data_IF_938867057673
#
_entry.id   IF_938867057673
#
_cell.length_a   1.000
_cell.length_b   1.000
_cell.length_c   1.000
_cell.angle_alpha   90.00
_cell.angle_beta   90.00
_cell.angle_gamma   90.00
#
_symmetry.space_group_name_H-M   'P 1'
#
loop_
_entity.id
_entity.type
_entity.pdbx_description
1 polymer ?
#
# COMPACT_ATOMS: atom_id res chain seq x y z
N UNK A 1 9.17 -20.28 15.81
CA UNK A 1 9.91 -19.27 14.47
C UNK A 1 9.85 -20.02 13.31
N UNK A 2 8.94 -19.74 12.66
CA UNK A 2 8.34 -20.43 10.99
C UNK A 2 8.65 -19.51 10.02
N UNK A 3 9.64 -19.25 9.60
CA UNK A 3 9.73 -18.81 8.17
C UNK A 3 8.99 -19.69 7.31
N UNK A 4 8.08 -19.49 6.88
CA UNK A 4 7.51 -19.62 5.42
C UNK A 4 7.33 -18.58 4.51
N UNK A 5 8.51 -18.33 3.96
CA UNK A 5 8.73 -18.20 2.42
C UNK A 5 8.42 -20.03 1.74
N UNK A 6 7.16 -20.38 1.97
CA UNK A 6 6.72 -20.91 0.93
C UNK A 6 6.54 -20.40 -0.34
N UNK A 7 6.35 -21.02 -1.30
CA UNK A 7 5.92 -20.34 -3.08
C UNK A 7 3.99 -19.75 -2.99
N UNK A 8 3.58 -19.11 -2.10
CA UNK A 8 2.48 -18.78 -2.63
C UNK A 8 3.19 -17.78 -3.98
N UNK A 9 2.64 -18.31 -4.72
CA UNK A 9 2.47 -17.38 -6.17
C UNK A 9 1.58 -16.34 -5.86
N UNK A 10 1.67 -15.28 -5.41
CA UNK A 10 1.11 -14.18 -5.14
C UNK A 10 0.31 -13.80 -5.78
N UNK A 11 -1.00 -14.23 -6.24
CA UNK A 11 -1.56 -13.19 -7.47
C UNK A 11 -1.65 -11.94 -7.38
N UNK A 12 -1.56 -11.35 -6.25
CA UNK A 12 -1.14 -9.80 -5.86
C UNK A 12 -0.62 -9.36 -4.41
N UNK A 13 -0.21 -8.22 -4.40
CA UNK A 13 0.91 -7.78 -3.42
C UNK A 13 0.00 -8.15 -1.88
N UNK A 14 0.78 -7.96 -0.70
CA UNK A 14 0.37 -8.31 0.78
C UNK A 14 -0.08 -6.73 1.18
N UNK A 15 0.18 -6.08 0.69
CA UNK A 15 0.29 -4.54 0.97
C UNK A 15 -0.50 -4.23 -0.67
N UNK A 16 -1.67 -2.86 -0.41
CA UNK A 16 -1.78 -1.70 -1.52
C UNK A 16 -1.97 -0.08 -1.22
N UNK A 17 -1.37 0.55 -1.84
CA UNK A 17 -1.07 1.67 -1.23
C UNK A 17 -1.94 2.92 -2.25
N UNK A 18 -2.82 4.06 -1.69
CA UNK A 18 -3.37 4.86 -2.53
C UNK A 18 -2.68 6.39 -1.82
N UNK A 19 -2.23 7.27 -3.42
CA UNK A 19 -2.11 8.61 -2.81
C UNK A 19 -2.98 9.51 -2.08
N UNK A 20 -2.43 10.12 -0.91
CA UNK A 20 -3.33 10.94 -0.30
C UNK A 20 -2.97 12.76 -0.92
N UNK A 21 -3.13 13.09 0.69
CA UNK A 21 -3.03 14.73 -0.11
C UNK A 21 -1.33 15.23 -0.79
N UNK A 22 -1.46 15.84 -1.29
CA UNK A 22 -0.19 16.87 -2.04
C UNK A 22 0.46 18.25 -1.22
N UNK A 23 1.61 17.98 -0.64
CA UNK A 23 2.06 19.70 -0.42
C UNK A 23 2.23 20.68 -1.23
N UNK A 24 1.20 21.97 -1.40
CA UNK A 24 1.48 22.95 -1.99
C UNK A 24 2.65 23.36 -2.53
N UNK A 25 3.27 23.69 -1.37
CA UNK A 25 4.96 23.88 -1.58
C UNK A 25 6.23 22.46 -1.58
N UNK A 26 7.46 22.88 -2.12
CA UNK A 26 8.02 22.15 -1.76
C UNK A 26 8.65 22.02 -0.64
N UNK A 27 9.36 20.83 -0.52
CA UNK A 27 9.47 20.62 0.93
C UNK A 27 10.88 20.02 1.05
N UNK A 28 11.49 19.31 0.05
CA UNK A 28 12.90 19.21 0.18
C UNK A 28 13.59 19.41 -1.24
N UNK A 29 14.22 20.34 -1.69
CA UNK A 29 14.62 21.17 -2.85
C UNK A 29 13.50 21.40 -3.97
N UNK A 30 13.24 20.82 -5.00
CA UNK A 30 12.41 20.50 -5.65
C UNK A 30 11.29 19.58 -6.00
N UNK A 31 11.07 18.73 -5.00
CA UNK A 31 10.17 18.02 -4.14
C UNK A 31 8.96 18.38 -3.30
N UNK A 32 8.07 17.87 -3.75
CA UNK A 32 6.61 17.83 -3.13
C UNK A 32 6.69 16.61 -2.34
N UNK A 33 6.04 17.01 -0.87
CA UNK A 33 5.21 16.19 0.07
C UNK A 33 4.03 15.38 -0.43
N UNK A 34 4.22 13.90 -0.59
CA UNK A 34 2.68 13.43 -0.84
C UNK A 34 2.50 12.33 0.42
N UNK A 35 1.51 12.84 0.43
CA UNK A 35 0.77 11.60 1.59
C UNK A 35 0.77 9.87 0.98
N UNK A 36 0.85 9.04 1.55
CA UNK A 36 0.66 7.68 1.36
C UNK A 36 -0.02 6.72 2.16
N UNK A 37 -1.35 6.61 1.71
CA UNK A 37 -2.24 5.73 2.69
C UNK A 37 -1.28 4.12 2.28
N UNK A 38 -1.23 2.96 3.06
CA UNK A 38 -0.57 1.86 3.34
C UNK A 38 -1.56 1.11 3.66
N UNK A 39 -2.27 0.34 2.85
CA UNK A 39 -3.21 -0.84 3.37
C UNK A 39 -3.02 -1.97 3.38
N UNK A 40 -3.05 -2.39 4.22
CA UNK A 40 -2.72 -4.14 4.28
C UNK A 40 -3.52 -5.33 4.34
N UNK A 41 -3.25 -5.92 3.40
CA UNK A 41 -4.88 -7.30 2.89
C UNK A 41 -4.90 -7.53 4.01
N UNK A 42 -4.23 -8.59 4.67
CA UNK A 42 -4.44 -9.18 6.06
C UNK A 42 -4.01 -9.04 7.57
N UNK A 43 -4.52 -9.13 8.68
CA UNK A 43 -4.22 -8.33 9.64
C UNK A 43 -2.97 -8.96 10.70
N UNK A 44 -2.83 -10.16 10.10
CA UNK A 44 -1.34 -11.06 10.51
C UNK A 44 -0.20 -10.41 9.61
N UNK A 45 -0.30 -9.35 8.75
CA UNK A 45 0.75 -8.96 8.31
C UNK A 45 1.35 -7.21 8.54
N UNK A 46 0.06 -6.83 9.88
CA UNK A 46 0.07 -5.53 9.98
C UNK A 46 1.78 -5.37 10.33
N UNK A 47 1.97 -5.92 11.61
CA UNK A 47 3.43 -5.83 12.51
C UNK A 47 4.17 -6.18 11.08
N UNK A 48 4.22 -6.58 10.39
CA UNK A 48 5.28 -7.02 9.40
C UNK A 48 5.31 -5.61 8.39
N UNK A 49 4.45 -5.23 8.11
CA UNK A 49 4.41 -3.80 7.34
C UNK A 49 4.90 -2.69 8.05
N UNK A 50 3.95 -2.87 8.90
CA UNK A 50 4.12 -1.44 9.73
C UNK A 50 4.91 -1.09 10.39
N UNK A 51 6.16 -2.21 11.02
CA UNK A 51 7.10 -1.98 11.67
C UNK A 51 8.55 -1.34 10.49
N UNK A 52 8.40 -1.18 9.22
CA UNK A 52 9.25 -0.77 8.24
C UNK A 52 8.86 0.20 7.37
N UNK A 53 7.46 0.66 8.13
CA UNK A 53 7.35 2.07 7.74
C UNK A 53 8.47 2.94 8.32
N UNK A 54 8.75 4.39 7.59
CA UNK A 54 9.70 5.23 7.78
C UNK A 54 8.96 5.80 8.85
N UNK A 55 9.94 6.71 9.72
CA UNK A 55 9.62 7.47 10.92
C UNK A 55 8.80 8.95 9.92
N UNK A 56 7.76 9.33 11.31
CA UNK A 56 6.70 10.21 10.93
C UNK A 56 5.60 9.45 10.36
N UNK A 57 5.59 7.99 10.18
CA UNK A 57 3.98 7.37 9.63
C UNK A 57 3.15 7.33 10.57
N UNK A 58 1.91 7.77 10.69
CA UNK A 58 0.84 7.70 11.63
C UNK A 58 -0.24 6.49 11.57
N UNK A 59 -1.02 6.61 12.41
CA UNK A 59 -2.03 5.27 12.47
C UNK A 59 -3.20 6.35 11.92
N UNK A 60 -3.86 5.63 11.01
CA UNK A 60 -5.68 6.06 10.67
C UNK A 60 -6.93 4.95 11.90
N UNK A 61 -8.01 6.08 11.70
CA UNK A 61 -9.17 4.92 12.31
C UNK A 61 -9.35 3.26 11.92
N UNK A 62 -8.61 3.20 10.56
CA UNK A 62 -8.55 1.73 10.06
C UNK A 62 -7.32 0.99 10.85
N UNK A 63 -7.39 0.01 11.40
CA UNK A 63 -6.83 -0.79 12.01
C UNK A 63 -5.55 -1.69 11.03
N UNK A 64 -6.14 -1.45 9.53
CA UNK A 64 -5.17 -1.79 8.56
C UNK A 64 -4.50 -0.69 7.72
N UNK A 65 -4.60 0.47 8.00
CA UNK A 65 -4.25 1.57 7.27
C UNK A 65 -2.96 2.10 7.94
N UNK A 66 -2.00 2.31 7.44
CA UNK A 66 -1.25 3.52 8.02
C UNK A 66 -1.12 4.64 6.82
N UNK A 67 -0.80 5.58 7.49
CA UNK A 67 -0.72 7.12 6.56
C UNK A 67 0.92 6.94 6.52
N UNK A 68 1.66 7.00 5.39
CA UNK A 68 3.24 7.84 5.57
C UNK A 68 3.38 8.49 4.34
N UNK A 69 4.51 9.35 4.37
CA UNK A 69 4.60 10.47 3.11
C UNK A 69 6.07 9.68 2.06
N UNK A 70 5.96 10.59 0.99
CA UNK A 70 7.61 10.63 0.12
C UNK A 70 7.40 11.79 -0.41
N UNK A 71 8.95 11.83 -0.76
CA UNK A 71 8.79 12.96 -1.73
C UNK A 71 9.13 13.31 -2.96
N UNK A 72 8.64 13.38 -3.75
CA UNK A 72 8.57 13.34 -4.98
C UNK A 72 8.77 14.71 -5.78
N UNK A 73 9.36 14.86 -7.21
CA UNK A 73 9.72 15.55 -8.02
C UNK A 73 8.36 15.64 -9.23
N UNK A 74 7.77 14.65 -9.35
CA UNK A 74 6.56 14.84 -9.95
C UNK A 74 5.48 14.21 -9.14
N UNK A 75 4.60 14.95 -9.00
CA UNK A 75 3.63 14.50 -8.27
C UNK A 75 2.11 14.19 -8.63
N UNK A 76 2.00 14.76 -9.63
CA UNK A 76 1.12 14.16 -10.73
C UNK A 76 1.33 12.89 -11.38
N UNK A 77 2.26 12.83 -12.27
CA UNK A 77 2.52 11.25 -12.56
C UNK A 77 2.73 10.01 -11.35
N UNK A 78 3.64 10.58 -9.85
CA UNK A 78 2.80 9.39 -8.94
C UNK A 78 1.78 9.26 -8.72
N UNK A 79 1.02 10.23 -7.99
CA UNK A 79 -0.43 10.12 -7.74
C UNK A 79 -0.96 9.19 -9.16
N UNK A 80 -1.18 9.30 -10.08
CA UNK A 80 -1.47 8.77 -11.61
C UNK A 80 -1.19 7.58 -11.37
N UNK A 81 0.30 7.23 -11.13
CA UNK A 81 0.83 5.84 -11.21
C UNK A 81 0.65 4.71 -9.90
N UNK A 82 0.18 5.56 -8.95
CA UNK A 82 -0.13 4.80 -7.29
C UNK A 82 -1.75 4.64 -8.05
N UNK A 83 -2.35 5.60 -8.45
CA UNK A 83 -3.86 4.97 -8.33
C UNK A 83 -4.42 4.03 -9.56
N UNK A 84 -3.80 4.31 -10.57
CA UNK A 84 -3.45 2.73 -11.26
C UNK A 84 -2.94 1.71 -10.96
N UNK A 85 -1.86 1.70 -10.08
CA UNK A 85 -1.73 0.28 -9.48
C UNK A 85 -2.50 -0.04 -8.26
N UNK A 86 -3.09 0.70 -7.90
CA UNK A 86 -3.92 0.77 -6.79
C UNK A 86 -5.38 -0.11 -7.22
N UNK A 87 -5.43 0.41 -8.50
CA UNK A 87 -6.64 -0.48 -8.72
C UNK A 87 -6.61 -1.92 -9.78
N UNK A 88 -5.54 -1.76 -10.34
CA UNK A 88 -4.95 -3.32 -10.56
C UNK A 88 -4.65 -4.14 -9.75
N UNK A 89 -4.26 -3.87 -8.84
CA UNK A 89 -4.25 -4.72 -7.83
C UNK A 89 -5.28 -5.08 -7.00
N UNK A 90 -6.13 -4.13 -6.69
CA UNK A 90 -7.29 -4.33 -5.88
C UNK A 90 -8.61 -5.33 -7.39
N UNK A 91 -8.44 -5.51 -8.24
CA UNK A 91 -9.12 -5.99 -9.49
C UNK A 91 -8.37 -7.79 -9.56
N UNK A 92 -7.03 -7.57 -8.89
CA UNK A 92 -6.34 -9.00 -8.81
C UNK A 92 -6.86 -9.46 -7.35
N UNK A 93 -6.68 -8.81 -6.68
CA UNK A 93 -7.41 -8.83 -5.22
C UNK A 93 -8.93 -9.94 -5.39
N UNK A 94 -9.71 -9.14 -5.53
CA UNK A 94 -10.87 -9.71 -5.68
C UNK A 94 -11.00 -10.81 -6.76
N UNK A 95 -10.24 -10.74 -7.94
CA UNK A 95 -10.66 -12.01 -9.03
C UNK A 95 -10.05 -13.03 -7.99
N UNK A 96 -8.87 -13.10 -6.67
CA UNK A 96 -8.29 -14.36 -6.10
C UNK A 96 -9.38 -14.62 -5.35
N UNK A 97 -10.23 -13.62 -4.69
CA UNK A 97 -11.07 -13.83 -3.66
C UNK A 97 -12.49 -14.65 -4.03
N UNK A 98 -12.59 -14.39 -5.25
CA UNK A 98 -14.23 -14.32 -5.80
C UNK A 98 -13.81 -16.08 -6.43
N UNK A 99 -12.32 -16.22 -6.95
CA UNK A 99 -12.58 -18.00 -6.94
C UNK A 99 -12.81 -18.88 -5.78
N UNK A 100 -13.92 -18.58 -5.38
CA UNK A 100 -14.01 -20.12 -4.47
C UNK A 100 -13.96 -21.55 -4.93
N UNK A 101 -13.33 -22.21 -4.36
CA UNK A 101 -13.29 -23.45 -4.57
C UNK A 101 -14.20 -24.42 -4.70
N UNK A 102 -14.46 -25.05 -6.62
CA UNK A 102 -15.25 -26.13 -6.59
C UNK A 102 -14.93 -27.19 -6.07
N UNK A 103 -14.99 -27.22 -4.61
CA UNK A 103 -14.65 -28.62 -3.41
C UNK A 103 -15.88 -28.97 -2.58
N UNK A 104 -17.21 -29.42 -2.91
CA UNK A 104 -18.11 -29.91 -1.72
C UNK A 104 -17.29 -31.04 -1.42
#
# INVERSE_FOLDING_TARGET
MHGWYDGMSIEFPIVNMLPGSVDKNSSIGNRRKVEVFVKVVDAQCTDRVFSRLKEGSTKTDDPLVMKTFVHVEDPETFCFCMRWKYDDNDKRQRSFFDMTPAVD
#
